data_IF_513511270170
#
_entry.id   IF_513511270170
#
_cell.length_a   1.000
_cell.length_b   1.000
_cell.length_c   1.000
_cell.angle_alpha   90.00
_cell.angle_beta   90.00
_cell.angle_gamma   90.00
#
_symmetry.space_group_name_H-M   'P 1'
#
loop_
_entity.id
_entity.type
_entity.pdbx_description
1 polymer ?
#
# COMPACT_ATOMS: atom_id res chain seq x y z
N UNK A 1 1.13 1.18 18.68
CA UNK A 1 -0.01 1.38 19.30
C UNK A 1 -0.81 2.47 18.38
N UNK A 2 -0.86 1.90 17.12
CA UNK A 2 -1.81 3.23 15.96
C UNK A 2 -3.04 2.55 15.74
N UNK A 3 -3.93 2.87 16.25
CA UNK A 3 -5.67 2.32 15.95
C UNK A 3 -5.85 3.97 14.75
N UNK A 4 -6.05 3.89 14.10
CA UNK A 4 -6.39 4.96 12.72
C UNK A 4 -7.67 5.18 11.93
N UNK A 5 -8.08 5.76 12.55
CA UNK A 5 -10.23 5.69 11.85
C UNK A 5 -10.38 6.98 10.97
N UNK A 6 -10.69 6.79 9.77
CA UNK A 6 -11.27 7.61 8.79
C UNK A 6 -12.84 7.70 8.60
N UNK A 7 -13.52 8.77 8.89
CA UNK A 7 -14.85 8.83 8.97
C UNK A 7 -15.44 9.80 8.11
N UNK A 8 -16.20 9.14 7.06
CA UNK A 8 -16.55 10.27 5.99
C UNK A 8 -17.85 10.08 5.76
N UNK A 9 -18.52 11.30 5.66
CA UNK A 9 -19.97 11.83 5.89
C UNK A 9 -20.25 12.84 4.43
N UNK A 10 -21.06 11.79 3.39
CA UNK A 10 -21.64 12.20 2.07
C UNK A 10 -23.01 12.10 1.85
N UNK A 11 -23.56 12.99 1.06
CA UNK A 11 -25.30 12.88 1.06
C UNK A 11 -25.43 14.79 0.60
N UNK A 12 -26.82 14.94 0.63
CA UNK A 12 -27.06 16.56 0.33
C UNK A 12 -26.23 17.21 1.38
N UNK A 13 -25.53 18.01 0.23
CA UNK A 13 -25.12 19.23 1.01
C UNK A 13 -25.45 20.48 1.52
N UNK A 14 -26.77 20.54 1.86
CA UNK A 14 -28.06 20.93 2.68
C UNK A 14 -27.67 20.91 4.34
N UNK A 15 -27.59 18.86 4.01
CA UNK A 15 -27.63 18.37 5.26
C UNK A 15 -26.37 18.12 5.84
N UNK A 16 -25.54 18.44 5.33
CA UNK A 16 -23.49 18.36 5.85
C UNK A 16 -23.63 19.33 6.97
N UNK A 17 -23.92 20.26 6.75
CA UNK A 17 -23.78 21.68 7.91
C UNK A 17 -24.57 21.33 9.42
N UNK A 18 -25.51 21.27 8.98
CA UNK A 18 -26.32 20.54 10.37
C UNK A 18 -25.65 19.62 11.19
N UNK A 19 -25.73 18.51 10.22
CA UNK A 19 -24.89 16.96 10.43
C UNK A 19 -23.57 17.52 11.68
N UNK A 20 -22.73 18.22 10.54
CA UNK A 20 -21.23 18.70 11.36
C UNK A 20 -21.65 18.96 12.58
N UNK A 21 -22.58 20.04 12.94
CA UNK A 21 -22.89 20.57 14.13
C UNK A 21 -23.41 19.84 14.97
N UNK A 22 -24.16 18.73 14.80
CA UNK A 22 -24.58 18.33 15.70
C UNK A 22 -23.58 16.94 15.78
N UNK A 23 -22.56 16.76 14.99
CA UNK A 23 -21.52 15.05 15.87
C UNK A 23 -20.36 16.11 16.38
N UNK A 24 -20.01 16.82 16.10
CA UNK A 24 -19.12 17.67 16.79
C UNK A 24 -19.53 18.23 18.42
N UNK A 25 -20.86 18.09 18.70
CA UNK A 25 -21.58 18.61 19.55
C UNK A 25 -21.18 16.86 20.75
N UNK A 26 -21.98 16.00 19.96
CA UNK A 26 -21.66 14.45 20.64
C UNK A 26 -20.27 13.83 20.61
N UNK A 27 -19.46 14.49 19.87
CA UNK A 27 -17.58 14.52 19.86
C UNK A 27 -17.30 15.00 20.98
N UNK A 28 -17.81 15.96 21.42
CA UNK A 28 -17.35 16.72 22.56
C UNK A 28 -18.09 15.97 23.82
N UNK A 29 -19.34 15.90 23.78
CA UNK A 29 -19.80 15.28 24.98
C UNK A 29 -19.26 14.06 25.66
N UNK A 30 -18.99 13.09 24.15
CA UNK A 30 -18.51 12.12 24.45
C UNK A 30 -16.63 11.50 25.12
N UNK A 31 -16.13 12.95 25.13
CA UNK A 31 -15.12 13.43 25.42
C UNK A 31 -13.66 12.33 25.11
N UNK A 32 -12.53 12.62 24.69
CA UNK A 32 -12.10 11.63 23.46
C UNK A 32 -10.98 12.12 23.20
N UNK A 33 -10.05 11.47 22.27
CA UNK A 33 -8.74 11.24 21.72
C UNK A 33 -8.76 13.18 20.29
N UNK A 34 -8.01 13.62 20.28
CA UNK A 34 -8.02 14.83 19.15
C UNK A 34 -8.52 14.21 18.01
N UNK A 35 -8.93 14.94 17.18
CA UNK A 35 -9.20 14.70 15.98
C UNK A 35 -9.05 15.64 14.55
N UNK A 36 -8.84 15.82 13.39
CA UNK A 36 -8.28 16.34 12.38
C UNK A 36 -10.04 16.64 11.66
N UNK A 37 -10.55 17.39 11.68
CA UNK A 37 -11.58 17.51 10.54
C UNK A 37 -11.42 18.34 9.45
N UNK A 38 -11.70 17.88 8.38
CA UNK A 38 -11.80 17.99 6.70
C UNK A 38 -13.26 18.30 6.40
N UNK A 39 -13.28 19.39 5.67
CA UNK A 39 -14.87 19.42 5.20
C UNK A 39 -14.61 20.35 4.08
N UNK A 40 -15.49 19.70 2.34
CA UNK A 40 -15.92 21.07 1.86
C UNK A 40 -17.14 20.56 1.14
N UNK A 41 -17.92 21.19 0.38
CA UNK A 41 -19.89 21.48 0.12
C UNK A 41 -20.64 20.05 0.11
N UNK A 42 -19.13 19.16 0.07
CA UNK A 42 -20.01 17.91 -0.56
C UNK A 42 -19.71 16.64 0.21
N UNK A 43 -18.89 17.01 1.07
CA UNK A 43 -18.38 15.99 1.87
C UNK A 43 -17.81 16.39 3.72
N UNK A 44 -17.68 15.39 4.67
CA UNK A 44 -17.06 16.01 5.73
C UNK A 44 -16.52 14.93 5.67
N UNK A 45 -15.06 15.03 6.73
CA UNK A 45 -14.03 13.72 7.04
C UNK A 45 -13.65 14.22 8.41
N UNK A 46 -13.82 12.91 8.98
CA UNK A 46 -12.94 13.09 10.52
C UNK A 46 -11.75 12.24 10.50
N UNK A 47 -10.55 12.49 10.81
CA UNK A 47 -9.59 11.57 11.13
C UNK A 47 -8.91 11.41 12.61
N UNK A 48 -9.00 10.21 13.11
CA UNK A 48 -8.67 9.64 14.30
C UNK A 48 -7.72 9.29 14.64
N UNK A 49 -6.68 9.41 15.65
CA UNK A 49 -5.57 8.90 16.08
C UNK A 49 -5.85 8.52 17.40
N UNK A 50 -6.45 6.83 17.37
CA UNK A 50 -7.35 6.57 18.97
C UNK A 50 -6.32 5.65 19.90
N UNK A 51 -6.48 6.07 20.84
CA UNK A 51 -5.56 5.34 21.83
C UNK A 51 -6.59 4.08 22.43
N UNK A 52 -8.39 4.23 22.32
CA UNK A 52 -8.98 3.54 22.60
C UNK A 52 -9.70 2.96 21.25
N UNK A 53 -11.07 2.98 21.30
CA UNK A 53 -12.45 2.36 20.32
C UNK A 53 -12.58 3.71 19.35
N UNK A 54 -12.62 3.56 18.28
CA UNK A 54 -13.43 4.07 17.20
C UNK A 54 -15.25 4.94 17.80
N UNK A 55 -14.94 5.85 17.52
CA UNK A 55 -16.32 6.80 18.26
C UNK A 55 -17.56 6.51 16.99
N UNK A 56 -17.87 4.63 17.35
CA UNK A 56 -18.96 4.44 16.80
C UNK A 56 -20.43 5.38 17.07
N UNK A 57 -20.08 5.61 18.95
CA UNK A 57 -21.48 6.00 19.18
C UNK A 57 -22.43 7.69 19.07
N UNK A 58 -21.20 8.55 18.43
CA UNK A 58 -22.23 10.08 17.79
C UNK A 58 -22.16 10.02 16.67
N UNK A 59 -21.38 9.07 15.80
CA UNK A 59 -22.01 9.14 14.32
C UNK A 59 -23.14 8.09 14.64
N UNK A 60 -23.53 7.00 14.93
CA UNK A 60 -24.71 6.41 15.26
C UNK A 60 -26.13 7.23 15.41
N UNK A 61 -25.53 8.44 16.40
CA UNK A 61 -26.44 9.13 16.76
C UNK A 61 -26.96 10.18 15.77
N UNK A 62 -25.82 10.96 15.30
CA UNK A 62 -26.14 11.46 14.44
C UNK A 62 -26.63 10.98 13.22
N UNK A 63 -26.17 9.88 12.51
CA UNK A 63 -26.87 8.89 10.83
C UNK A 63 -28.51 8.70 11.40
N UNK A 64 -29.05 8.60 12.74
CA UNK A 64 -29.95 8.84 13.20
C UNK A 64 -31.07 10.06 13.02
N UNK A 65 -30.36 11.13 13.05
CA UNK A 65 -31.26 12.43 13.10
C UNK A 65 -30.93 12.43 11.55
N UNK A 66 -29.92 12.46 10.80
CA UNK A 66 -29.98 12.63 9.61
C UNK A 66 -29.84 11.50 8.65
N UNK A 67 -31.37 10.68 8.61
CA UNK A 67 -31.10 9.15 7.71
C UNK A 67 -30.81 9.62 6.20
N UNK A 68 -30.90 10.32 5.44
CA UNK A 68 -30.60 10.85 4.03
C UNK A 68 -29.13 10.74 4.08
N UNK A 69 -28.21 10.76 4.83
CA UNK A 69 -26.51 10.83 4.71
C UNK A 69 -26.23 9.59 5.22
N UNK A 70 -24.98 9.36 4.56
CA UNK A 70 -24.49 7.80 4.50
C UNK A 70 -23.02 8.14 5.21
N UNK A 71 -22.73 7.86 6.56
CA UNK A 71 -21.54 7.87 6.74
C UNK A 71 -20.75 6.57 6.72
N UNK A 72 -19.63 6.27 6.28
CA UNK A 72 -18.44 5.53 6.18
C UNK A 72 -17.58 5.91 7.15
N UNK A 73 -17.38 4.41 7.92
CA UNK A 73 -15.96 4.56 8.72
C UNK A 73 -15.23 3.68 8.41
N UNK A 74 -13.99 3.84 8.09
CA UNK A 74 -12.77 3.04 8.31
C UNK A 74 -11.80 3.06 9.11
N UNK A 75 -11.52 1.83 9.33
CA UNK A 75 -9.96 1.73 10.23
C UNK A 75 -8.83 0.58 9.86
N UNK A 76 -7.84 0.93 10.70
CA UNK A 76 -6.84 0.47 10.45
C UNK A 76 -6.18 0.29 11.78
N UNK A 77 -6.12 -0.79 12.81
CA UNK A 77 -5.62 -1.23 13.75
C UNK A 77 -3.80 -2.06 13.39
N UNK A 78 -2.93 -0.90 13.23
CA UNK A 78 -1.70 -1.88 12.57
C UNK A 78 -0.85 -2.51 13.93
N UNK A 79 -1.58 -2.59 15.22
CA UNK A 79 -0.76 -3.25 16.03
C UNK A 79 -1.66 -5.30 16.29
N UNK A 80 -2.92 -5.08 16.12
CA UNK A 80 -4.03 -6.44 16.01
C UNK A 80 -3.94 -6.71 14.09
N UNK A 81 -3.38 -5.84 13.36
CA UNK A 81 -3.66 -6.39 11.98
C UNK A 81 -5.21 -6.41 11.54
N UNK A 82 -5.34 -5.56 12.36
CA UNK A 82 -7.20 -5.18 11.97
C UNK A 82 -7.47 -4.04 11.21
N UNK A 83 -8.39 -4.41 10.51
CA UNK A 83 -9.07 -3.18 9.14
C UNK A 83 -10.45 -3.68 9.11
N UNK A 84 -11.10 -2.84 9.26
CA UNK A 84 -12.73 -2.74 8.60
C UNK A 84 -12.92 -1.36 7.92
N UNK A 85 -14.06 -1.37 7.85
CA UNK A 85 -15.25 -0.49 7.40
C UNK A 85 -16.41 -0.97 7.48
N UNK A 86 -17.03 0.18 7.87
CA UNK A 86 -18.44 0.22 8.08
C UNK A 86 -19.00 1.19 7.37
N UNK A 87 -20.41 1.03 7.36
CA UNK A 87 -21.53 2.13 6.67
C UNK A 87 -22.24 1.84 7.86
N UNK A 88 -22.58 3.52 8.25
CA UNK A 88 -23.43 3.75 8.90
C UNK A 88 -25.14 4.67 8.02
N UNK A 89 -25.78 4.07 8.11
CA UNK A 89 -27.24 4.55 7.34
C UNK A 89 -28.06 4.44 8.30
N UNK A 90 -28.95 5.70 8.46
CA UNK A 90 -30.10 5.79 9.43
C UNK A 90 -30.39 5.54 10.86
N UNK A 91 -28.88 5.49 11.83
CA UNK A 91 -28.90 4.95 12.61
C UNK A 91 -28.39 3.51 13.44
N UNK A 92 -28.50 2.54 11.91
CA UNK A 92 -28.34 1.36 11.34
C UNK A 92 -26.79 1.02 10.79
N UNK A 93 -26.21 0.07 11.50
CA UNK A 93 -24.79 -0.31 11.09
C UNK A 93 -25.39 -1.54 9.91
N UNK A 94 -24.88 -0.63 8.64
CA UNK A 94 -25.92 -1.32 7.02
C UNK A 94 -25.13 -2.46 6.72
N UNK A 95 -23.87 -2.04 6.34
CA UNK A 95 -22.65 -2.78 6.15
C UNK A 95 -21.54 -3.16 7.27
N UNK A 96 -20.91 -4.39 7.64
CA UNK A 96 -19.57 -4.23 8.60
C UNK A 96 -18.67 -5.27 7.94
N UNK A 97 -17.75 -4.72 7.03
CA UNK A 97 -16.42 -5.78 7.28
C UNK A 97 -14.77 -5.62 7.72
N UNK A 98 -15.08 -6.61 8.47
CA UNK A 98 -14.01 -6.76 9.45
C UNK A 98 -12.79 -7.86 8.73
N UNK A 99 -12.20 -7.52 8.51
CA UNK A 99 -10.96 -7.70 8.04
C UNK A 99 -9.91 -8.28 9.20
N UNK A 100 -10.06 -9.51 9.23
CA UNK A 100 -8.54 -10.30 10.76
C UNK A 100 -7.76 -10.46 9.45
N UNK A 101 -6.66 -9.87 9.06
CA UNK A 101 -5.17 -9.81 8.70
C UNK A 101 -4.65 -10.75 10.52
N UNK A 102 -4.05 -11.86 10.40
CA UNK A 102 -2.98 -11.43 11.31
C UNK A 102 -2.19 -10.76 11.04
N UNK A 103 -1.68 -10.45 12.35
CA UNK A 103 -0.83 -9.06 12.73
C UNK A 103 0.02 -8.91 11.29
N UNK A 104 0.32 -8.00 10.31
CA UNK A 104 0.60 -8.13 9.31
C UNK A 104 2.01 -8.15 9.78
N UNK A 105 2.87 -9.01 9.16
CA UNK A 105 4.17 -9.21 9.48
C UNK A 105 4.70 -7.85 8.33
N UNK A 106 5.45 -6.75 9.23
CA UNK A 106 5.45 -5.84 8.64
C UNK A 106 6.01 -6.40 6.82
N UNK A 107 5.38 -5.16 5.61
CA UNK A 107 5.94 -6.15 4.49
C UNK A 107 7.17 -6.14 4.32
N UNK A 108 7.40 -7.77 3.72
CA UNK A 108 8.73 -7.61 3.58
C UNK A 108 9.23 -7.09 2.22
N UNK A 109 10.09 -6.79 2.67
CA UNK A 109 11.02 -5.63 1.21
C UNK A 109 12.16 -6.34 0.87
N UNK A 110 13.12 -6.54 -0.18
CA UNK A 110 14.12 -6.51 -0.47
C UNK A 110 14.44 -5.69 -1.59
N UNK A 111 15.66 -4.91 -1.15
CA UNK A 111 16.20 -3.76 -2.07
C UNK A 111 17.11 -3.95 -2.50
N UNK A 112 17.77 -3.66 -3.60
CA UNK A 112 19.46 -4.11 -4.19
C UNK A 112 19.43 -3.25 -5.35
N UNK A 113 21.03 -2.73 -4.93
CA UNK A 113 21.19 -1.64 -5.61
C UNK A 113 23.07 -1.96 -5.78
N UNK A 114 23.56 -1.54 -7.66
CA UNK A 114 24.75 -1.65 -7.59
C UNK A 114 25.57 -0.48 -6.76
N UNK A 115 26.95 -0.81 -6.88
CA UNK A 115 27.64 -0.01 -6.14
C UNK A 115 28.10 1.54 -6.09
N UNK A 116 27.60 1.71 -7.53
CA UNK A 116 27.04 3.31 -8.04
C UNK A 116 26.03 3.48 -7.58
N UNK A 117 25.23 3.25 -6.91
CA UNK A 117 23.72 3.28 -6.59
C UNK A 117 22.56 3.42 -7.29
N UNK A 118 23.24 2.53 -8.57
CA UNK A 118 21.53 2.06 -9.58
C UNK A 118 20.89 0.73 -8.98
N UNK A 119 19.71 0.96 -8.98
CA UNK A 119 18.80 0.42 -8.49
C UNK A 119 18.59 -0.81 -9.67
N UNK A 120 18.73 -1.93 -8.89
CA UNK A 120 18.90 -3.58 -9.69
C UNK A 120 17.49 -4.24 -9.76
N UNK A 121 16.87 -4.20 -8.39
CA UNK A 121 15.75 -4.55 -8.01
C UNK A 121 14.85 -4.28 -6.58
N UNK A 122 14.18 -3.80 -6.37
CA UNK A 122 13.67 -3.17 -5.33
C UNK A 122 12.24 -3.87 -4.89
N UNK A 123 11.26 -4.69 -3.69
CA UNK A 123 9.94 -5.22 -3.68
C UNK A 123 9.70 -4.78 -2.86
N UNK A 124 8.33 -4.81 -2.18
CA UNK A 124 7.45 -5.17 -1.29
C UNK A 124 6.45 -6.11 -1.46
N UNK A 125 6.06 -6.92 -0.14
CA UNK A 125 5.26 -7.34 -0.52
C UNK A 125 4.92 -8.52 0.88
N UNK A 126 3.50 -8.64 1.07
CA UNK A 126 2.72 -8.89 2.11
C UNK A 126 1.68 -10.02 1.46
N UNK A 127 1.65 -11.13 2.79
CA UNK A 127 0.21 -11.82 2.63
C UNK A 127 -0.89 -11.33 2.38
N UNK A 128 -1.82 -11.74 1.42
CA UNK A 128 -2.70 -11.17 0.82
C UNK A 128 -3.83 -12.38 0.51
N UNK A 129 -4.80 -12.90 1.50
CA UNK A 129 -5.56 -14.61 1.67
C UNK A 129 -3.91 -14.96 1.44
N UNK A 130 -4.53 -16.10 0.54
CA UNK A 130 -3.44 -17.35 0.28
C UNK A 130 -2.45 -17.40 -0.35
N UNK A 131 -2.27 -16.16 -0.76
CA UNK A 131 -1.38 -15.34 -1.92
C UNK A 131 -0.10 -14.35 -1.69
N UNK A 132 1.05 -14.33 -1.81
CA UNK A 132 1.98 -13.15 -1.74
C UNK A 132 1.28 -12.18 -2.90
N UNK A 133 1.35 -11.06 -2.41
CA UNK A 133 0.81 -9.82 -3.22
C UNK A 133 1.53 -8.86 -3.10
N UNK A 134 2.06 -8.29 -4.25
CA UNK A 134 3.82 -7.17 -4.03
C UNK A 134 3.76 -6.11 -5.00
N UNK A 135 5.03 -5.28 -5.05
CA UNK A 135 5.00 -4.60 -5.78
C UNK A 135 6.79 -4.82 -6.00
N UNK A 136 6.96 -4.63 -7.59
CA UNK A 136 8.52 -5.09 -7.73
C UNK A 136 8.74 -3.94 -9.26
N UNK A 137 10.16 -2.81 -8.58
CA UNK A 137 10.70 -2.08 -9.78
C UNK A 137 12.06 -2.74 -9.49
N UNK A 138 12.58 -2.32 -10.75
CA UNK A 138 13.54 -2.25 -11.72
C UNK A 138 14.30 -0.53 -11.65
N UNK A 139 15.10 -0.71 -12.48
CA UNK A 139 15.66 0.57 -13.44
C UNK A 139 14.86 1.09 -13.87
N UNK A 140 14.02 1.04 -14.92
CA UNK A 140 13.49 1.00 -16.12
C UNK A 140 11.68 0.21 -16.21
N UNK A 141 11.32 -0.64 -15.08
CA UNK A 141 10.44 -0.99 -15.20
C UNK A 141 9.71 -1.58 -13.80
N UNK A 142 8.34 -1.70 -13.59
CA UNK A 142 7.82 -1.77 -12.24
C UNK A 142 6.52 -2.97 -12.49
N UNK A 143 6.27 -3.42 -12.13
CA UNK A 143 4.98 -4.00 -12.11
C UNK A 143 4.40 -4.43 -10.39
N UNK A 144 2.72 -5.13 -10.44
CA UNK A 144 2.38 -5.70 -9.54
C UNK A 144 2.61 -6.51 -9.59
N UNK A 145 2.28 -7.70 -8.63
CA UNK A 145 2.84 -9.54 -9.31
C UNK A 145 1.82 -9.94 -7.41
N UNK A 146 1.99 -11.08 -7.91
CA UNK A 146 1.34 -12.24 -7.00
C UNK A 146 1.97 -13.39 -7.16
N UNK A 147 1.98 -14.29 -6.21
CA UNK A 147 2.58 -15.64 -6.15
C UNK A 147 1.51 -16.28 -5.91
N UNK A 148 1.23 -17.39 -6.00
CA UNK A 148 0.35 -19.08 -5.42
C UNK A 148 1.70 -19.70 -5.23
N UNK A 149 0.98 -20.31 -4.03
CA UNK A 149 2.03 -22.22 -4.14
C UNK A 149 3.20 -21.96 -3.30
N UNK A 150 4.12 -22.68 -3.31
CA UNK A 150 5.14 -22.46 -2.37
C UNK A 150 6.85 -22.50 -3.08
N UNK A 151 8.02 -22.39 -2.77
CA UNK A 151 9.15 -22.49 -3.25
C UNK A 151 9.48 -23.70 -4.49
N UNK A 152 8.89 -24.59 -4.50
CA UNK A 152 8.65 -25.72 -5.22
C UNK A 152 7.85 -26.31 -6.48
N UNK A 153 6.53 -25.35 -6.01
CA UNK A 153 5.28 -25.56 -6.99
C UNK A 153 4.74 -23.77 -6.99
N UNK A 154 5.01 -23.19 -7.79
CA UNK A 154 4.15 -21.77 -7.66
C UNK A 154 3.54 -21.14 -8.73
N UNK A 155 2.93 -20.35 -8.68
CA UNK A 155 2.84 -19.47 -10.19
C UNK A 155 2.70 -17.95 -9.76
N UNK A 156 3.83 -17.22 -10.51
CA UNK A 156 3.61 -15.77 -10.13
C UNK A 156 2.81 -15.18 -11.59
N UNK A 157 2.10 -14.66 -11.19
CA UNK A 157 1.36 -13.15 -12.16
C UNK A 157 2.01 -11.90 -12.16
N UNK A 158 1.95 -11.28 -13.39
CA UNK A 158 2.70 -9.99 -13.20
C UNK A 158 1.67 -8.88 -13.84
N UNK A 159 1.88 -7.69 -13.81
CA UNK A 159 1.12 -6.78 -14.70
C UNK A 159 2.15 -6.26 -15.38
N UNK A 160 2.02 -5.83 -16.44
CA UNK A 160 2.77 -4.90 -17.23
C UNK A 160 3.24 -3.42 -17.20
N UNK A 161 2.65 -2.83 -15.77
CA UNK A 161 2.66 -1.79 -14.95
C UNK A 161 1.71 -0.70 -16.28
N UNK A 162 1.23 -0.93 -16.83
CA UNK A 162 0.44 -0.04 -18.20
C UNK A 162 -0.84 0.37 -17.23
N UNK A 163 -1.99 -1.22 -17.55
CA UNK A 163 -3.39 -1.24 -17.34
C UNK A 163 -3.22 -1.82 -15.58
N UNK A 164 -4.56 -2.02 -15.12
CA UNK A 164 -5.16 -2.61 -13.36
C UNK A 164 -5.37 -4.25 -14.12
N UNK A 165 -4.34 -4.61 -14.52
CA UNK A 165 -4.51 -5.75 -15.57
C UNK A 165 -3.19 -7.09 -14.95
N UNK A 166 -3.83 -8.14 -14.89
CA UNK A 166 -2.27 -9.26 -15.14
C UNK A 166 -2.35 -9.59 -16.86
N UNK A 167 -1.15 -9.28 -16.89
CA UNK A 167 -0.25 -9.06 -18.09
C UNK A 167 0.42 -10.87 -18.49
N UNK A 168 0.99 -11.40 -17.33
CA UNK A 168 2.10 -12.33 -17.81
C UNK A 168 1.67 -13.32 -16.10
N UNK A 169 2.36 -14.71 -16.60
CA UNK A 169 1.94 -15.54 -16.10
C UNK A 169 3.66 -16.59 -16.46
N UNK A 170 3.90 -16.86 -15.02
CA UNK A 170 4.96 -18.19 -15.11
C UNK A 170 4.55 -19.10 -14.33
N UNK A 171 4.38 -20.39 -14.48
CA UNK A 171 4.43 -21.53 -13.50
C UNK A 171 5.49 -22.42 -13.68
N UNK A 172 5.73 -22.74 -12.06
CA UNK A 172 7.04 -23.05 -11.63
C UNK A 172 7.09 -24.13 -11.36
N UNK A 173 7.62 -25.46 -11.55
CA UNK A 173 7.35 -26.82 -10.86
C UNK A 173 9.04 -27.37 -10.68
N UNK A 174 9.37 -27.33 -9.86
CA UNK A 174 10.39 -28.45 -9.36
C UNK A 174 11.77 -27.82 -10.17
N UNK A 175 11.73 -26.34 -10.92
CA UNK A 175 13.07 -25.77 -10.93
C UNK A 175 12.53 -25.56 -12.42
N UNK A 176 12.23 -26.07 -13.14
CA UNK A 176 11.61 -25.83 -14.38
C UNK A 176 10.36 -24.54 -14.37
N UNK A 177 10.31 -23.42 -15.37
CA UNK A 177 8.99 -22.75 -15.56
C UNK A 177 8.77 -22.36 -17.09
N UNK A 178 7.50 -22.53 -17.18
CA UNK A 178 6.58 -22.19 -18.05
C UNK A 178 6.41 -20.70 -17.84
N UNK A 179 6.50 -20.30 -19.40
CA UNK A 179 5.91 -18.10 -18.75
C UNK A 179 5.23 -18.53 -20.26
N UNK A 180 3.80 -17.78 -19.94
CA UNK A 180 2.58 -17.60 -20.60
C UNK A 180 2.24 -16.35 -20.79
N UNK A 181 2.19 -15.33 -21.95
CA UNK A 181 1.73 -13.89 -22.12
C UNK A 181 0.03 -14.33 -22.01
N UNK A 182 -0.62 -13.51 -21.10
CA UNK A 182 -2.17 -13.51 -21.09
C UNK A 182 -3.00 -13.41 -22.53
N UNK A 183 -3.38 -13.98 -22.81
CA UNK A 183 -4.36 -12.99 -23.97
C UNK A 183 -5.82 -14.14 -24.09
N UNK A 184 -6.72 -13.20 -23.37
CA UNK A 184 -6.93 -11.77 -22.66
C UNK A 184 -6.24 -12.11 -21.45
N UNK A 185 -5.86 -10.67 -21.25
CA UNK A 185 -5.39 -10.38 -20.02
C UNK A 185 -6.67 -10.49 -18.73
N UNK A 186 -6.20 -10.48 -17.81
CA UNK A 186 -7.15 -10.47 -16.74
C UNK A 186 -7.19 -9.31 -15.61
N UNK A 187 -8.48 -8.71 -15.38
CA UNK A 187 -8.66 -7.67 -14.48
C UNK A 187 -7.54 -7.84 -13.36
N UNK A 188 -6.83 -7.02 -12.86
CA UNK A 188 -6.67 -6.77 -10.90
C UNK A 188 -8.44 -6.65 -10.44
N UNK A 189 -8.75 -7.62 -9.64
CA UNK A 189 -9.97 -7.04 -8.86
C UNK A 189 -10.03 -5.51 -7.97
N UNK A 190 -10.87 -4.66 -8.00
CA UNK A 190 -10.56 -3.71 -7.16
C UNK A 190 -10.65 -3.76 -5.66
N UNK A 191 -10.41 -4.65 -5.07
CA UNK A 191 -9.90 -5.09 -3.68
C UNK A 191 -7.95 -5.36 -3.64
N UNK A 192 -7.64 -6.19 -4.28
CA UNK A 192 -7.04 -6.57 -4.66
C UNK A 192 -5.72 -5.59 -5.15
N UNK A 193 -6.43 -4.54 -5.79
CA UNK A 193 -5.59 -3.40 -6.58
C UNK A 193 -5.53 -2.21 -5.50
N UNK A 194 -6.45 -2.05 -4.89
CA UNK A 194 -6.53 -1.17 -3.75
C UNK A 194 -5.08 -1.31 -2.55
N UNK A 195 -5.15 -2.59 -2.30
CA UNK A 195 -3.91 -3.12 -1.67
C UNK A 195 -2.72 -3.20 -2.03
N UNK A 196 -2.74 -3.34 -3.37
CA UNK A 196 -1.31 -3.56 -4.38
C UNK A 196 -1.29 -1.65 -4.70
N UNK A 197 -2.12 -0.94 -4.89
CA UNK A 197 -1.98 0.76 -4.80
C UNK A 197 -0.78 0.54 -3.04
N UNK A 198 -1.81 0.72 -2.32
CA UNK A 198 -1.52 1.15 -1.20
C UNK A 198 0.33 0.71 -0.45
N UNK A 199 1.02 -0.27 -1.13
CA UNK A 199 1.95 -1.31 -0.83
C UNK A 199 3.11 -0.25 -1.72
N UNK A 200 2.37 -0.39 -3.33
CA UNK A 200 3.63 0.28 -4.01
C UNK A 200 4.09 1.93 -3.45
N UNK A 201 2.32 2.58 -3.73
CA UNK A 201 2.72 3.82 -2.73
C UNK A 201 3.59 4.21 -1.20
N UNK A 202 3.33 3.45 -0.46
CA UNK A 202 3.84 3.00 0.49
C UNK A 202 5.17 3.19 0.43
N UNK A 203 5.56 2.20 -0.45
CA UNK A 203 7.36 1.47 -0.61
C UNK A 203 8.23 2.81 -1.04
N UNK A 204 7.34 2.65 -2.59
CA UNK A 204 8.28 4.22 -3.40
C UNK A 204 8.44 5.46 -2.92
N UNK A 205 7.03 5.96 -1.65
CA UNK A 205 7.52 7.13 -0.67
C UNK A 205 8.54 6.91 0.42
N UNK A 206 8.90 5.89 0.75
CA UNK A 206 9.90 5.51 1.34
C UNK A 206 11.22 5.10 0.78
N UNK A 207 11.20 4.51 -0.22
CA UNK A 207 12.41 4.03 -0.67
C UNK A 207 12.84 4.78 -2.09
N UNK A 208 11.83 5.56 -3.25
CA UNK A 208 12.16 5.51 -4.47
C UNK A 208 11.58 6.84 -4.54
N UNK A 209 12.33 7.86 -5.59
CA UNK A 209 12.51 8.78 -6.63
C UNK A 209 12.07 8.90 -7.74
N UNK A 210 11.60 9.19 -8.57
CA UNK A 210 11.51 9.44 -10.06
C UNK A 210 12.32 10.64 -10.69
N UNK A 211 13.02 10.35 -11.64
CA UNK A 211 13.94 11.29 -12.27
C UNK A 211 12.49 12.30 -13.10
N UNK A 212 11.08 12.00 -12.91
CA UNK A 212 10.15 12.66 -14.00
C UNK A 212 9.37 12.74 -12.67
N UNK A 213 9.47 13.14 -11.63
CA UNK A 213 8.87 13.85 -10.44
C UNK A 213 9.16 14.99 -10.83
N UNK A 214 8.55 15.77 -10.40
CA UNK A 214 8.40 17.36 -10.44
C UNK A 214 10.06 17.71 -9.60
N UNK A 215 10.80 18.98 -10.40
CA UNK A 215 12.14 18.90 -10.29
C UNK A 215 12.32 19.73 -8.79
N UNK A 216 10.94 20.39 -8.13
CA UNK A 216 11.15 20.97 -6.93
C UNK A 216 11.24 20.04 -6.02
N UNK A 217 10.30 18.77 -6.05
CA UNK A 217 10.18 17.50 -4.86
C UNK A 217 11.73 16.80 -4.93
N UNK A 218 12.34 16.83 -6.12
CA UNK A 218 14.06 16.06 -6.34
C UNK A 218 14.83 16.91 -5.98
N UNK A 219 14.84 18.20 -6.19
CA UNK A 219 16.07 18.91 -5.46
C UNK A 219 16.92 18.64 -5.27
N UNK A 220 16.16 18.00 -3.65
CA UNK A 220 17.28 18.28 -2.31
C UNK A 220 17.71 16.61 -2.76
N UNK A 221 17.35 15.79 -3.69
CA UNK A 221 17.70 14.29 -3.90
C UNK A 221 19.26 14.23 -5.15
N UNK A 222 18.84 15.28 -5.94
CA UNK A 222 19.69 15.33 -7.02
C UNK A 222 20.86 16.01 -6.87
N UNK A 223 20.58 17.11 -6.00
CA UNK A 223 21.99 17.44 -5.22
C UNK A 223 22.90 16.62 -4.76
N UNK A 224 21.74 15.78 -3.44
CA UNK A 224 22.94 14.58 -2.64
C UNK A 224 23.30 13.37 -3.83
N UNK A 225 22.82 13.26 -5.37
CA UNK A 225 23.29 12.04 -6.59
C UNK A 225 24.51 13.13 -6.76
N UNK A 226 24.45 14.04 -6.85
CA UNK A 226 25.42 14.91 -7.96
C UNK A 226 26.98 14.93 -6.58
N UNK A 227 26.72 15.19 -5.73
CA UNK A 227 27.95 15.41 -4.48
C UNK A 227 28.60 13.91 -4.35
N UNK A 228 27.74 12.76 -4.53
CA UNK A 228 28.10 11.49 -4.17
C UNK A 228 28.72 10.91 -5.09
N UNK A 229 28.53 11.64 -6.54
CA UNK A 229 29.00 11.01 -7.94
C UNK A 229 27.98 9.90 -8.49
N UNK A 230 26.57 9.77 -7.57
CA UNK A 230 25.55 9.02 -7.94
C UNK A 230 25.31 9.24 -9.65
N UNK A 231 24.93 8.97 -10.56
CA UNK A 231 24.27 9.28 -11.92
C UNK A 231 22.95 9.53 -11.77
N UNK A 232 21.77 9.99 -12.31
CA UNK A 232 20.37 10.12 -12.27
C UNK A 232 20.04 9.07 -12.84
N UNK A 233 18.69 7.87 -12.72
CA UNK A 233 18.51 7.56 -13.68
C UNK A 233 16.30 7.49 -13.65
N UNK A 234 15.79 6.91 -14.07
CA UNK A 234 14.15 6.84 -14.35
C UNK A 234 13.61 6.60 -13.01
N UNK A 235 14.20 5.80 -12.12
CA UNK A 235 13.77 5.18 -10.95
C UNK A 235 15.32 5.47 -9.76
N UNK A 236 15.25 5.88 -9.02
CA UNK A 236 16.61 5.84 -8.16
C UNK A 236 16.06 5.61 -6.75
N UNK A 237 17.11 4.84 -6.05
CA UNK A 237 16.74 4.79 -4.27
C UNK A 237 17.03 6.46 -3.86
N UNK A 238 16.29 6.76 -2.84
CA UNK A 238 16.31 7.48 -2.04
C UNK A 238 18.04 7.54 -1.26
N UNK A 239 18.51 8.63 -1.50
CA UNK A 239 20.14 8.72 -1.00
C UNK A 239 20.33 8.03 0.59
N UNK A 240 19.27 8.55 1.51
CA UNK A 240 19.63 8.25 2.87
C UNK A 240 19.82 6.71 2.96
N UNK A 241 18.84 6.19 2.36
CA UNK A 241 18.42 4.55 2.08
C UNK A 241 19.85 4.00 1.18
N UNK A 242 20.82 4.48 0.96
CA UNK A 242 21.77 4.10 -0.04
C UNK A 242 22.69 4.15 1.30
N UNK A 243 22.84 5.16 1.79
CA UNK A 243 23.94 5.25 2.73
C UNK A 243 23.61 4.64 3.92
N UNK A 244 22.53 5.20 4.68
CA UNK A 244 22.48 4.30 5.69
C UNK A 244 21.97 3.14 6.40
N UNK A 245 21.00 2.29 5.22
CA UNK A 245 20.22 1.57 5.42
C UNK A 245 20.99 0.19 4.63
N UNK A 246 20.73 0.11 3.17
CA UNK A 246 21.62 -0.51 2.56
C UNK A 246 23.14 -1.28 3.22
N UNK A 247 23.48 -2.03 3.28
CA UNK A 247 24.69 -3.06 3.37
C UNK A 247 25.12 -3.35 2.29
N UNK A 248 26.78 -3.77 2.57
CA UNK A 248 27.55 -4.35 1.45
C UNK A 248 26.81 -5.92 1.14
N UNK A 249 27.18 -6.08 0.08
CA UNK A 249 26.60 -7.36 -0.60
C UNK A 249 27.82 -7.53 -1.99
N UNK A 250 27.97 -8.89 -2.16
CA UNK A 250 28.86 -9.41 -3.47
C UNK A 250 28.11 -8.39 -4.86
N UNK A 251 28.87 -7.31 -5.21
CA UNK A 251 28.84 -6.85 -6.38
C UNK A 251 28.21 -5.15 -6.00
N UNK A 252 27.34 -5.29 -4.96
CA UNK A 252 26.67 -4.19 -4.94
C UNK A 252 26.25 -3.86 -3.21
N UNK A 253 25.08 -3.29 -3.11
CA UNK A 253 24.16 -2.56 -1.74
C UNK A 253 22.84 -3.51 -1.65
N UNK A 254 22.56 -3.93 -0.36
CA UNK A 254 21.22 -5.01 -0.20
C UNK A 254 20.68 -4.43 1.18
N UNK A 255 19.31 -4.90 1.30
CA UNK A 255 18.51 -5.02 2.26
C UNK A 255 17.62 -6.12 2.03
N UNK A 256 17.47 -7.09 2.82
CA UNK A 256 16.52 -7.86 2.58
C UNK A 256 15.45 -8.51 4.42
N UNK A 257 14.81 -8.27 4.10
CA UNK A 257 13.97 -8.86 5.32
C UNK A 257 13.27 -9.90 5.27
N UNK A 258 13.14 -10.89 4.42
CA UNK A 258 12.48 -12.35 4.21
C UNK A 258 13.59 -12.88 4.96
N UNK A 259 12.89 -13.75 5.64
CA UNK A 259 13.18 -15.31 6.09
C UNK A 259 13.40 -16.67 5.45
N UNK A 260 14.10 -17.45 5.91
CA UNK A 260 14.63 -18.80 5.31
C UNK A 260 12.98 -19.25 4.28
N UNK A 261 11.67 -19.43 4.83
CA UNK A 261 10.68 -19.48 4.73
C UNK A 261 10.10 -18.87 3.27
N UNK A 262 10.78 -17.52 3.24
CA UNK A 262 10.03 -16.56 2.40
C UNK A 262 11.35 -16.38 1.35
N UNK A 263 12.38 -16.20 1.28
CA UNK A 263 13.82 -15.60 0.57
C UNK A 263 13.80 -16.32 -0.86
N UNK A 264 13.05 -17.31 -1.02
CA UNK A 264 12.64 -17.58 -2.76
C UNK A 264 12.05 -16.66 -3.50
N UNK A 265 11.08 -15.86 -2.59
CA UNK A 265 10.18 -14.90 -3.61
C UNK A 265 11.06 -13.74 -3.91
N UNK A 266 11.89 -13.00 -3.73
CA UNK A 266 12.67 -12.20 -3.92
C UNK A 266 13.72 -13.30 -5.16
N UNK A 267 13.81 -14.41 -5.30
CA UNK A 267 15.13 -14.67 -5.83
C UNK A 267 13.88 -15.30 -7.70
N UNK A 268 12.89 -15.50 -7.06
CA UNK A 268 11.99 -15.83 -8.35
C UNK A 268 11.56 -14.54 -9.01
N UNK A 269 11.25 -13.50 -8.29
CA UNK A 269 11.05 -12.38 -9.10
C UNK A 269 12.53 -11.82 -10.19
N UNK A 270 13.94 -12.17 -9.41
CA UNK A 270 15.45 -11.93 -10.50
C UNK A 270 15.38 -12.57 -11.24
N UNK A 271 14.66 -14.09 -10.93
CA UNK A 271 15.34 -15.09 -11.96
C UNK A 271 14.51 -15.20 -13.00
N UNK A 272 13.12 -14.45 -13.08
CA UNK A 272 11.91 -14.61 -13.99
C UNK A 272 11.16 -13.50 -14.30
N UNK A 273 10.91 -12.46 -13.81
CA UNK A 273 10.56 -11.34 -14.22
C UNK A 273 11.37 -10.33 -14.59
N UNK A 274 12.83 -10.51 -13.64
CA UNK A 274 13.53 -9.13 -14.36
C UNK A 274 14.14 -9.70 -15.64
N UNK A 275 14.80 -11.09 -15.90
CA UNK A 275 15.41 -11.77 -16.97
C UNK A 275 14.43 -12.20 -18.01
N UNK A 276 13.37 -11.71 -17.84
CA UNK A 276 12.33 -11.49 -19.37
C UNK A 276 12.14 -10.52 -19.88
N UNK A 277 12.50 -9.22 -19.80
CA UNK A 277 12.82 -8.17 -20.36
C UNK A 277 14.08 -8.53 -20.86
N UNK A 278 13.87 -8.69 -22.31
CA UNK A 278 14.64 -8.46 -23.64
C UNK A 278 14.06 -8.73 -25.13
#
# INVERSE_FOLDING_TARGET
>A
MNLNATITVEGDPGLLREYRGHVNRLLEEEGGDSYRELHSAERLEYEFKLRGGIPFPPFVSASQAFPDLTVEVRWNDAALGKSGRAVIKNGVLAEQTMQSHAPGGAALQDVRADADGGLRLALACERWRELWHGYVIAADQHAFFRVAGSAGSCELSSSDGIEAEWAERWTVSSGDATYAELVPREPIADDELRELDRLAQEFSREWIWFEESEPAETAVERARFEAYGYPVRAANLRSEKLRKVLRPEEGGLALGSFGEGTRWIPELLRRRWLRSAK
#
